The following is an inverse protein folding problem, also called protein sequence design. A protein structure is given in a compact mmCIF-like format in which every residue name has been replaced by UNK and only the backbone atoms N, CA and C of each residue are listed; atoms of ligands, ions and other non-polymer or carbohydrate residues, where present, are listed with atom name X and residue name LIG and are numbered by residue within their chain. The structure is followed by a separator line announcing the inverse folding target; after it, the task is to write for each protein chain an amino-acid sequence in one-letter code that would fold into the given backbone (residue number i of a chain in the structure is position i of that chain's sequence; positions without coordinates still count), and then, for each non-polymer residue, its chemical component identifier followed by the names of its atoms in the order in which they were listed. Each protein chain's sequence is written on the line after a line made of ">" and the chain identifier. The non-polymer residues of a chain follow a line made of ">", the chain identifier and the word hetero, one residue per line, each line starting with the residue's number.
data_IF_676936746799
#
_entry.id   IF_676936746799
#
_cell.length_a   1.000
_cell.length_b   1.000
_cell.length_c   1.000
_cell.angle_alpha   90.00
_cell.angle_beta   90.00
_cell.angle_gamma   90.00
#
_symmetry.space_group_name_H-M   'P 1'
#
loop_
_entity.id
_entity.type
_entity.pdbx_description
1 polymer ?
#
# COMPACT_ATOMS: atom_id res chain seq x y z
N UNK A 1 -5.01 -13.60 11.78
CA UNK A 1 -4.91 -12.40 11.22
C UNK A 1 -4.46 -11.32 12.42
N UNK A 2 -3.33 -11.10 12.37
CA UNK A 2 -2.87 -10.34 13.24
C UNK A 2 -3.65 -9.21 13.66
N UNK A 3 -3.07 -8.21 14.68
CA UNK A 3 -4.08 -6.93 15.22
C UNK A 3 -3.36 -5.67 13.86
N UNK A 4 -4.36 -4.91 14.17
CA UNK A 4 -3.88 -3.52 13.34
C UNK A 4 -4.16 -3.96 11.61
N UNK A 5 -4.26 -4.89 11.49
CA UNK A 5 -4.63 -5.82 9.48
C UNK A 5 -6.16 -5.18 9.80
N UNK A 6 -6.12 -4.57 8.18
CA UNK A 6 -7.59 -4.27 7.87
C UNK A 6 -7.95 -4.44 6.32
N UNK A 7 -8.92 -4.61 5.93
CA UNK A 7 -9.43 -5.17 4.72
C UNK A 7 -10.17 -3.92 4.01
N UNK A 8 -9.91 -3.33 3.54
CA UNK A 8 -10.68 -1.77 2.74
C UNK A 8 -11.70 -2.07 2.27
N UNK A 9 -11.92 -3.25 1.51
CA UNK A 9 -13.04 -3.69 0.70
C UNK A 9 -13.09 -5.33 1.27
N UNK A 10 -13.61 -5.37 2.39
CA UNK A 10 -14.30 -7.28 1.89
C UNK A 10 -15.34 -8.37 1.55
N UNK A 11 -16.19 -7.01 0.61
CA UNK A 11 -17.40 -7.60 -0.94
C UNK A 11 -15.94 -8.14 -1.55
N UNK A 12 -14.97 -7.25 -2.04
CA UNK A 12 -14.90 -8.07 -3.21
C UNK A 12 -13.22 -8.78 -3.26
N UNK A 13 -12.49 -8.55 -1.83
CA UNK A 13 -11.65 -9.36 -1.40
C UNK A 13 -12.12 -10.72 -1.17
N UNK A 14 -11.21 -11.71 -2.11
CA UNK A 14 -11.44 -13.44 -1.39
C UNK A 14 -10.26 -13.62 -0.72
N UNK A 15 -10.87 -14.11 -0.02
CA UNK A 15 -9.79 -14.92 1.50
C UNK A 15 -10.40 -16.27 1.56
N UNK A 16 -9.91 -17.25 0.81
CA UNK A 16 -10.14 -18.99 0.92
C UNK A 16 -10.14 -18.87 2.60
N UNK A 17 -11.20 -19.19 2.69
CA UNK A 17 -12.29 -19.65 3.58
C UNK A 17 -12.22 -21.17 4.12
N UNK A 18 -12.20 -21.96 2.93
CA UNK A 18 -12.23 -23.59 3.26
C UNK A 18 -10.88 -23.93 3.88
N UNK A 19 -9.96 -23.74 3.94
CA UNK A 19 -8.40 -23.87 4.91
C UNK A 19 -7.96 -23.50 5.43
N UNK A 20 -8.63 -22.44 6.60
CA UNK A 20 -7.92 -21.34 7.16
C UNK A 20 -7.12 -21.61 7.42
N UNK A 21 -6.52 -23.01 7.90
CA UNK A 21 -5.40 -23.63 8.88
C UNK A 21 -3.65 -23.46 8.24
N UNK A 22 -4.09 -23.23 6.62
CA UNK A 22 -3.53 -23.12 5.84
C UNK A 22 -2.66 -21.21 5.37
N UNK A 23 -3.40 -20.57 6.31
CA UNK A 23 -3.37 -19.05 6.21
C UNK A 23 -2.77 -18.24 7.30
N UNK A 24 -1.51 -17.53 7.32
CA UNK A 24 -1.42 -16.46 8.43
C UNK A 24 -1.05 -15.41 7.47
N UNK A 25 -1.80 -14.67 8.20
CA UNK A 25 -1.30 -13.31 8.01
C UNK A 25 -1.18 -11.93 9.50
N UNK A 26 -0.07 -11.72 8.78
CA UNK A 26 0.76 -10.95 10.32
C UNK A 26 0.01 -9.51 10.98
N UNK A 27 0.77 -8.80 11.51
CA UNK A 27 0.09 -7.35 12.16
C UNK A 27 0.04 -6.44 11.23
N UNK A 28 -1.01 -4.95 11.30
CA UNK A 28 -0.87 -3.93 10.24
C UNK A 28 -0.41 -4.58 8.41
N UNK A 29 -1.18 -5.52 8.35
CA UNK A 29 -1.38 -5.73 6.82
C UNK A 29 -2.35 -4.93 6.48
N UNK A 30 -2.54 -4.70 5.36
CA UNK A 30 -3.45 -3.75 4.63
C UNK A 30 -3.52 -4.36 3.40
N UNK A 31 -4.93 -4.67 3.44
CA UNK A 31 -5.62 -5.19 2.00
C UNK A 31 -6.74 -4.67 1.91
N UNK A 32 -6.27 -4.68 0.17
CA UNK A 32 -7.07 -3.18 -0.84
C UNK A 32 -8.01 -3.85 -1.02
N UNK A 33 -8.59 -3.12 -2.43
CA UNK A 33 -9.93 -4.01 -3.33
C UNK A 33 -9.46 -5.07 -4.42
N UNK A 34 -10.32 -5.59 -3.85
CA UNK A 34 -10.53 -7.05 -4.88
C UNK A 34 -9.10 -8.17 -5.53
N UNK A 35 -8.70 -7.74 -4.27
CA UNK A 35 -7.18 -9.11 -3.71
C UNK A 35 -7.54 -10.43 -3.62
N UNK A 36 -6.70 -10.98 -3.92
CA UNK A 36 -7.37 -12.96 -3.89
C UNK A 36 -6.15 -13.67 -3.35
N UNK A 37 -6.49 -14.35 -2.94
CA UNK A 37 -5.85 -15.02 -1.65
C UNK A 37 -5.99 -16.83 -1.63
N UNK A 38 -5.56 -17.56 -1.85
CA UNK A 38 -5.66 -18.92 -2.54
C UNK A 38 -4.79 -19.59 -1.51
N UNK A 39 -5.61 -20.73 -1.24
CA UNK A 39 -4.67 -21.51 -0.46
C UNK A 39 -4.80 -22.74 -1.19
N UNK A 40 -5.46 -23.07 -1.98
CA UNK A 40 -5.61 -24.44 -2.95
C UNK A 40 -5.94 -24.52 -4.56
N UNK A 41 -5.69 -25.36 -5.37
CA UNK A 41 -5.93 -25.54 -6.63
C UNK A 41 -7.27 -26.07 -6.68
N UNK A 42 -8.16 -26.35 -7.66
CA UNK A 42 -8.98 -26.76 -8.75
C UNK A 42 -8.72 -27.42 -9.75
N UNK A 43 -7.55 -27.10 -10.57
CA UNK A 43 -7.04 -27.90 -11.81
C UNK A 43 -6.89 -29.47 -11.73
N UNK A 44 -7.04 -29.88 -10.86
CA UNK A 44 -7.03 -31.55 -10.41
C UNK A 44 -8.45 -31.99 -11.07
N UNK A 45 -9.39 -31.07 -11.88
CA UNK A 45 -11.19 -31.20 -12.28
C UNK A 45 -10.60 -31.75 -13.47
N UNK A 46 -9.62 -30.99 -14.35
CA UNK A 46 -9.11 -31.52 -15.65
C UNK A 46 -8.22 -32.67 -15.12
N UNK A 47 -7.31 -33.18 -14.78
CA UNK A 47 -6.76 -34.47 -14.81
C UNK A 47 -7.76 -35.43 -14.29
N UNK A 48 -8.92 -35.45 -13.57
CA UNK A 48 -9.37 -36.46 -13.47
C UNK A 48 -10.55 -36.84 -14.66
N UNK A 49 -10.83 -35.42 -15.35
CA UNK A 49 -11.56 -35.58 -16.46
C UNK A 49 -11.15 -36.71 -17.84
N UNK A 50 -9.22 -36.93 -17.38
CA UNK A 50 -8.59 -36.83 -18.85
C UNK A 50 -8.35 -38.38 -17.75
N UNK A 51 -7.48 -38.62 -16.82
CA UNK A 51 -6.52 -39.45 -16.11
C UNK A 51 -7.41 -40.53 -15.25
N UNK A 52 -8.61 -39.88 -14.89
CA UNK A 52 -9.29 -41.09 -13.82
C UNK A 52 -8.62 -40.02 -12.24
N UNK A 53 -7.99 -39.56 -12.07
CA UNK A 53 -7.32 -39.74 -11.01
C UNK A 53 -7.68 -38.18 -10.28
N UNK A 54 -7.84 -38.03 -8.90
CA UNK A 54 -7.89 -36.89 -7.82
C UNK A 54 -6.64 -36.56 -7.37
N UNK A 55 -5.99 -35.81 -8.06
CA UNK A 55 -4.37 -34.97 -7.91
C UNK A 55 -5.00 -33.71 -7.16
N UNK A 56 -5.32 -33.16 -5.93
CA UNK A 56 -5.55 -32.04 -5.02
C UNK A 56 -4.46 -31.07 -5.16
N UNK A 57 -3.83 -30.20 -5.28
CA UNK A 57 -2.63 -29.29 -4.88
C UNK A 57 -3.50 -27.97 -3.53
N UNK A 58 -2.69 -27.46 -2.66
CA UNK A 58 -2.63 -26.88 -1.45
C UNK A 58 -1.21 -26.46 -1.11
N UNK A 59 -1.16 -25.45 -0.40
CA UNK A 59 -0.19 -25.06 0.13
C UNK A 59 -0.16 -23.49 1.23
N UNK A 60 0.78 -23.65 2.13
CA UNK A 60 0.38 -22.60 3.07
C UNK A 60 0.74 -21.10 2.55
N UNK A 61 0.07 -20.16 3.07
CA UNK A 61 0.10 -18.81 2.50
C UNK A 61 0.40 -17.93 3.86
N UNK A 62 1.79 -17.29 3.85
CA UNK A 62 2.26 -16.80 5.25
C UNK A 62 2.79 -15.40 4.49
N UNK A 63 1.96 -13.99 5.66
CA UNK A 63 1.82 -12.71 5.36
C UNK A 63 2.50 -12.60 6.37
N UNK A 64 3.84 -11.57 6.36
CA UNK A 64 4.43 -11.03 7.47
C UNK A 64 3.83 -10.07 7.96
N UNK A 65 4.32 -8.76 8.74
CA UNK A 65 4.08 -7.53 9.24
C UNK A 65 4.30 -6.66 8.75
N UNK A 66 3.44 -5.57 8.61
CA UNK A 66 3.53 -4.35 8.33
C UNK A 66 3.66 -4.50 6.76
N UNK A 67 2.71 -5.15 5.87
CA UNK A 67 2.09 -5.46 4.69
C UNK A 67 1.20 -4.36 3.81
N UNK A 68 1.75 -4.07 2.58
CA UNK A 68 0.32 -3.43 1.79
C UNK A 68 0.56 -4.56 0.60
N UNK A 69 -0.88 -4.41 0.21
CA UNK A 69 -1.24 -5.28 -1.03
C UNK A 69 -1.94 -4.54 -1.88
N UNK A 70 -1.77 -4.52 -2.75
CA UNK A 70 -2.39 -3.64 -3.58
C UNK A 70 -3.43 -4.49 -4.67
N UNK A 71 -4.10 -3.49 -4.65
CA UNK A 71 -5.44 -3.81 -5.63
C UNK A 71 -5.34 -4.48 -6.88
N UNK A 72 -6.49 -5.62 -6.52
CA UNK A 72 -6.30 -6.83 -7.31
C UNK A 72 -5.21 -7.90 -7.80
N UNK A 73 -4.41 -8.23 -6.98
CA UNK A 73 -3.45 -8.62 -6.57
C UNK A 73 -3.55 -10.19 -6.42
N UNK A 74 -3.25 -11.13 -6.68
CA UNK A 74 -3.24 -12.58 -6.15
C UNK A 74 -2.69 -13.22 -6.27
N UNK A 75 -2.45 -13.62 -4.78
CA UNK A 75 -1.63 -14.90 -4.07
C UNK A 75 -1.88 -15.86 -3.63
N UNK A 76 -1.09 -16.70 -4.50
CA UNK A 76 -1.45 -17.80 -4.97
C UNK A 76 -0.78 -19.31 -3.50
N UNK A 77 -1.45 -19.92 -3.79
CA UNK A 77 -0.89 -20.94 -2.48
C UNK A 77 0.83 -21.64 -2.69
N UNK A 78 1.53 -22.09 -1.28
CA UNK A 78 2.76 -22.16 -1.09
C UNK A 78 3.83 -21.05 -1.24
N UNK A 79 3.35 -19.58 -0.73
CA UNK A 79 3.77 -18.19 -0.71
C UNK A 79 4.07 -17.91 0.45
N UNK A 80 4.96 -17.17 0.57
CA UNK A 80 5.55 -16.64 1.78
C UNK A 80 6.06 -15.09 1.40
N UNK A 81 5.63 -14.40 1.53
CA UNK A 81 5.74 -12.82 1.71
C UNK A 81 6.33 -12.19 2.96
N UNK A 82 7.11 -11.76 3.11
CA UNK A 82 7.87 -11.29 4.41
C UNK A 82 7.34 -10.33 4.64
N UNK A 83 7.93 -9.56 5.83
CA UNK A 83 7.97 -8.29 6.81
C UNK A 83 8.22 -7.31 5.84
N UNK A 84 7.09 -5.93 6.36
CA UNK A 84 7.42 -4.99 5.62
C UNK A 84 7.78 -4.55 4.34
N UNK A 85 6.72 -5.42 3.24
CA UNK A 85 6.80 -5.35 1.69
C UNK A 85 5.86 -4.88 1.26
N UNK A 86 5.76 -4.16 0.37
CA UNK A 86 5.04 -3.48 -0.57
C UNK A 86 4.90 -3.85 -1.64
N UNK A 87 3.60 -5.26 -2.17
CA UNK A 87 2.71 -5.86 -3.19
C UNK A 87 2.32 -4.38 -4.02
N UNK A 88 2.85 -3.84 -4.89
CA UNK A 88 2.14 -2.91 -5.51
C UNK A 88 1.54 -3.30 -6.41
N UNK A 89 0.36 -3.01 -6.95
CA UNK A 89 -0.55 -2.89 -8.06
C UNK A 89 0.43 -2.39 -9.44
N UNK A 90 0.07 -3.88 -10.09
CA UNK A 90 1.54 -3.64 -11.32
C UNK A 90 1.46 -2.49 -11.91
N UNK A 91 1.66 -1.39 -11.74
CA UNK A 91 2.42 -0.17 -12.73
C UNK A 91 3.68 0.13 -12.18
N UNK A 92 4.51 -0.23 -13.42
CA UNK A 92 5.31 0.46 -13.56
C UNK A 92 5.65 1.50 -14.47
N UNK A 93 5.97 2.91 -14.28
CA UNK A 93 6.34 3.62 -15.42
C UNK A 93 4.98 4.57 -15.92
N UNK A 94 4.57 5.84 -15.61
CA UNK A 94 3.91 6.75 -16.36
C UNK A 94 2.86 5.94 -17.45
N UNK A 95 1.57 5.94 -17.10
CA UNK A 95 0.40 5.04 -18.01
C UNK A 95 0.34 3.62 -17.85
N UNK A 96 -0.92 3.38 -17.51
CA UNK A 96 -1.87 2.47 -17.89
C UNK A 96 -2.02 1.55 -16.37
N UNK A 97 -2.95 1.59 -15.96
CA UNK A 97 -3.85 1.03 -14.96
C UNK A 97 -3.72 -0.92 -15.02
N UNK A 98 -2.41 -0.85 -14.21
CA UNK A 98 -1.73 -2.14 -13.92
C UNK A 98 -2.13 -2.74 -12.61
N UNK A 99 -3.71 -3.22 -12.07
CA UNK A 99 -3.64 -4.11 -11.62
C UNK A 99 -3.02 -5.26 -11.71
N UNK A 100 -3.06 -6.02 -10.18
CA UNK A 100 -3.20 -7.78 -10.58
C UNK A 100 -1.20 -8.01 -10.48
N UNK A 101 -1.12 -7.93 -9.52
CA UNK A 101 0.71 -8.73 -8.98
C UNK A 101 0.26 -10.55 -9.10
N UNK A 102 0.48 -10.78 -9.68
CA UNK A 102 0.35 -12.32 -9.20
C UNK A 102 1.94 -12.72 -8.97
N UNK A 103 1.72 -12.80 -7.11
CA UNK A 103 2.45 -14.03 -6.00
C UNK A 103 2.49 -15.22 -6.11
N UNK A 104 3.19 -15.85 -6.99
CA UNK A 104 3.33 -17.19 -7.62
C UNK A 104 4.46 -18.11 -6.57
N UNK A 105 5.53 -17.08 -5.63
CA UNK A 105 6.44 -17.52 -4.71
C UNK A 105 6.95 -16.62 -3.80
N UNK A 106 7.49 -17.00 -3.54
CA UNK A 106 8.34 -16.06 -1.82
C UNK A 106 8.82 -15.39 -2.20
N UNK A 107 8.81 -14.40 -1.27
CA UNK A 107 9.69 -13.19 -1.19
C UNK A 107 10.08 -12.08 0.09
N UNK A 108 11.58 -11.58 0.16
CA UNK A 108 11.97 -11.91 1.41
C UNK A 108 11.43 -10.45 2.10
N UNK A 109 12.02 -9.95 3.40
CA UNK A 109 11.56 -8.93 3.65
C UNK A 109 12.31 -7.81 3.23
N UNK A 110 11.43 -6.52 3.57
CA UNK A 110 12.01 -5.15 3.17
C UNK A 110 11.71 -4.57 1.73
N UNK A 111 11.29 -5.33 0.72
CA UNK A 111 10.76 -5.23 -0.64
C UNK A 111 9.85 -4.94 -1.06
N UNK A 112 10.10 -3.76 -2.01
CA UNK A 112 8.80 -3.86 -2.95
C UNK A 112 8.68 -4.42 -4.33
N UNK A 113 7.82 -5.32 -4.58
CA UNK A 113 7.36 -6.38 -5.70
C UNK A 113 6.04 -6.11 -6.23
N UNK A 114 6.32 -6.46 -7.50
CA UNK A 114 5.20 -6.08 -8.98
C UNK A 114 5.79 -7.20 -9.57
N UNK A 115 3.84 -7.08 -10.74
CA UNK A 115 3.92 -7.88 -11.66
C UNK A 115 3.85 -9.42 -12.35
N UNK A 116 3.28 -9.70 -13.25
CA UNK A 116 2.38 -10.96 -13.44
C UNK A 116 3.57 -11.79 -14.11
N UNK A 117 4.54 -12.94 -13.88
CA UNK A 117 4.26 -12.84 -12.62
C UNK A 117 5.44 -12.33 -11.85
N UNK A 118 5.20 -11.90 -10.37
CA UNK A 118 5.72 -10.95 -9.04
C UNK A 118 7.20 -10.80 -9.46
N UNK A 119 7.79 -9.51 -9.43
CA UNK A 119 9.20 -9.80 -9.13
C UNK A 119 10.08 -8.76 -8.05
N UNK A 120 10.52 -8.74 -7.13
CA UNK A 120 11.67 -7.73 -6.53
C UNK A 120 12.17 -6.55 -8.17
N UNK A 121 11.49 -5.16 -8.29
CA UNK A 121 11.45 -3.75 -8.46
C UNK A 121 12.36 -3.15 -7.18
N UNK A 122 11.96 -2.99 -6.24
CA UNK A 122 13.24 -2.21 -5.42
C UNK A 122 13.51 -2.79 -3.71
N UNK A 123 14.81 -2.50 -3.00
CA UNK A 123 14.50 -2.82 -1.69
C UNK A 123 13.43 -1.71 -1.36
N UNK A 124 12.79 -2.11 -0.12
CA UNK A 124 11.89 -0.79 0.44
C UNK A 124 12.43 0.94 0.69
N UNK A 125 14.12 0.55 1.09
CA UNK A 125 15.07 1.59 1.39
C UNK A 125 15.02 2.52 0.22
N UNK A 126 15.77 1.94 -0.89
CA UNK A 126 15.52 2.87 -2.09
C UNK A 126 14.24 3.43 -2.77
N UNK A 127 13.17 2.77 -2.35
CA UNK A 127 11.52 3.23 -2.73
C UNK A 127 11.40 3.96 -1.54
N UNK A 128 11.60 3.87 -0.27
CA UNK A 128 11.77 5.08 0.78
C UNK A 128 11.99 6.70 0.27
N UNK A 129 13.63 6.58 -0.49
CA UNK A 129 14.24 7.28 -0.76
C UNK A 129 13.47 7.90 -1.61
N UNK A 130 13.27 7.70 -2.48
CA UNK A 130 12.11 7.83 -3.84
C UNK A 130 11.01 8.70 -3.34
N UNK A 131 10.27 8.33 -2.87
CA UNK A 131 9.12 8.94 -2.31
C UNK A 131 9.15 10.36 -1.42
N UNK A 132 10.55 10.39 -0.65
CA UNK A 132 11.00 11.85 -0.19
C UNK A 132 10.96 13.09 -1.08
N UNK A 133 12.10 12.15 -2.78
CA UNK A 133 12.62 12.71 -3.30
C UNK A 133 11.58 13.58 -4.17
N UNK A 134 10.41 12.94 -4.27
CA UNK A 134 9.33 13.75 -5.06
C UNK A 134 7.89 14.43 -4.06
N UNK A 135 8.14 14.20 -2.90
CA UNK A 135 7.03 14.07 -2.00
C UNK A 135 6.37 15.73 -2.40
N UNK A 136 7.37 16.41 -1.90
CA UNK A 136 6.86 18.11 -2.38
C UNK A 136 6.50 18.41 -3.72
N UNK A 137 6.89 17.83 -4.97
CA UNK A 137 6.64 17.88 -6.03
C UNK A 137 5.32 17.37 -6.04
N UNK A 138 5.10 16.45 -5.51
CA UNK A 138 3.47 15.84 -5.84
C UNK A 138 2.78 16.80 -4.95
N UNK A 139 3.05 17.13 -3.99
CA UNK A 139 1.81 18.34 -3.29
C UNK A 139 2.04 19.48 -3.94
N UNK A 140 2.88 20.13 -5.05
CA UNK A 140 2.62 21.24 -5.58
C UNK A 140 1.97 20.99 -7.09
N UNK A 141 1.90 19.81 -7.19
CA UNK A 141 1.10 19.20 -8.66
C UNK A 141 -0.47 19.11 -7.84
N UNK A 142 -0.73 18.84 -6.68
CA UNK A 142 -2.10 18.62 -6.47
C UNK A 142 -2.43 20.02 -6.37
N UNK A 143 -2.31 20.86 -5.70
CA UNK A 143 -2.37 21.98 -5.69
C UNK A 143 -3.20 22.85 -6.58
N UNK A 144 -1.52 22.67 -7.84
CA UNK A 144 -2.28 23.06 -9.37
C UNK A 144 -3.11 22.84 -9.68
N UNK A 145 -3.66 21.08 -9.95
CA UNK A 145 -4.15 20.32 -10.52
C UNK A 145 -5.64 20.89 -10.02
N UNK A 146 -5.86 21.37 -8.56
CA UNK A 146 -6.80 21.63 -7.81
C UNK A 146 -7.57 23.33 -8.36
N UNK A 147 -6.13 24.04 -8.37
CA UNK A 147 -6.62 25.33 -8.43
C UNK A 147 -7.26 25.29 -9.99
N UNK A 148 -7.02 24.81 -11.20
CA UNK A 148 -6.87 24.44 -12.77
C UNK A 148 -8.73 23.97 -12.86
N UNK A 149 -9.04 23.23 -11.57
CA UNK A 149 -10.21 22.35 -12.07
C UNK A 149 -11.34 23.16 -11.05
N UNK A 150 -11.10 24.12 -9.87
CA UNK A 150 -11.91 24.65 -9.02
C UNK A 150 -11.83 25.96 -8.97
N UNK A 151 -10.72 26.25 -10.02
CA UNK A 151 -10.54 27.82 -9.41
C UNK A 151 -10.57 28.62 -7.86
N UNK A 152 -9.77 27.60 -7.04
CA UNK A 152 -9.64 28.36 -5.68
C UNK A 152 -8.56 27.45 -4.95
N UNK A 153 -8.01 27.75 -4.10
CA UNK A 153 -7.11 26.87 -3.26
C UNK A 153 -7.91 25.54 -2.42
N UNK A 154 -6.91 24.93 -3.09
CA UNK A 154 -7.05 23.38 -1.85
C UNK A 154 -6.93 23.92 -0.29
N UNK A 155 -7.80 22.96 0.47
CA UNK A 155 -7.66 23.35 2.22
C UNK A 155 -6.81 21.74 3.04
N UNK A 156 -7.05 21.84 4.41
CA UNK A 156 -6.28 20.69 4.91
C UNK A 156 -6.90 19.34 4.42
N UNK A 157 -8.01 19.33 4.12
CA UNK A 157 -8.55 18.04 3.20
C UNK A 157 -8.20 17.54 2.32
N UNK A 158 -7.63 18.04 1.25
CA UNK A 158 -6.45 17.90 0.18
C UNK A 158 -5.26 17.61 -0.11
N UNK A 159 -4.76 18.37 1.16
CA UNK A 159 -3.16 17.99 1.40
C UNK A 159 -3.25 17.80 2.68
N UNK A 160 -4.15 16.68 3.32
CA UNK A 160 -3.83 16.01 4.46
C UNK A 160 -2.48 14.74 4.95
N UNK A 161 -1.92 14.08 3.55
CA UNK A 161 -1.04 13.31 3.50
C UNK A 161 0.37 14.16 3.05
N UNK A 162 0.63 15.48 3.01
CA UNK A 162 1.69 16.63 3.25
C UNK A 162 1.71 17.40 3.80
N UNK A 163 1.20 17.45 4.91
CA UNK A 163 1.03 18.63 5.64
C UNK A 163 2.51 18.02 6.62
N UNK A 164 3.18 17.38 6.64
CA UNK A 164 4.84 17.28 7.49
C UNK A 164 5.77 18.16 6.70
N UNK A 165 5.47 18.70 5.59
CA UNK A 165 5.93 20.24 4.74
C UNK A 165 5.50 21.47 5.31
N UNK A 166 4.26 21.69 6.40
CA UNK A 166 3.84 22.90 7.28
C UNK A 166 3.75 22.54 8.30
N UNK A 167 3.57 21.45 9.13
CA UNK A 167 3.64 21.59 10.35
C UNK A 167 4.62 20.51 11.00
N UNK A 168 5.12 20.90 12.04
CA UNK A 168 6.15 19.73 12.86
C UNK A 168 6.05 19.93 14.34
N UNK A 169 6.63 19.26 15.42
CA UNK A 169 5.68 19.14 16.97
C UNK A 169 5.42 20.47 17.87
N UNK A 170 5.92 21.59 17.29
CA UNK A 170 5.44 22.96 17.80
C UNK A 170 4.38 23.08 17.76
N UNK A 171 3.57 22.81 16.68
CA UNK A 171 2.33 23.21 16.15
C UNK A 171 1.00 22.42 16.77
N UNK A 172 0.11 23.04 16.82
CA UNK A 172 -1.74 22.15 17.50
C UNK A 172 -1.57 21.60 16.38
N UNK A 173 -1.49 20.53 15.92
CA UNK A 173 -2.43 19.55 15.27
C UNK A 173 -3.36 19.67 14.98
N UNK A 174 -4.71 19.62 13.76
CA UNK A 174 -6.21 19.45 13.64
C UNK A 174 -5.99 17.90 13.92
N UNK A 175 -7.50 17.82 14.05
CA UNK A 175 -8.60 16.27 14.28
C UNK A 175 -7.30 15.46 13.10
N UNK A 176 -7.89 16.02 11.93
CA UNK A 176 -7.06 15.10 10.97
C UNK A 176 -6.01 14.58 10.81
N UNK A 177 -5.55 15.41 10.65
CA UNK A 177 -3.32 15.28 11.24
C UNK A 177 -3.31 14.43 12.23
N UNK A 178 -3.96 15.20 13.25
CA UNK A 178 -4.05 13.96 14.23
C UNK A 178 -3.84 12.60 13.94
N UNK A 179 -5.23 12.17 13.45
CA UNK A 179 -5.51 10.76 13.10
C UNK A 179 -4.49 10.33 11.57
N UNK A 180 -4.21 11.26 10.98
CA UNK A 180 -3.12 10.99 9.58
C UNK A 180 -2.06 9.86 10.91
N UNK A 181 -1.29 10.57 11.42
CA UNK A 181 -0.27 10.51 12.56
C UNK A 181 -0.69 9.30 13.30
N UNK A 182 -1.59 8.74 13.32
CA UNK A 182 -2.02 7.44 14.38
C UNK A 182 -2.60 6.38 13.74
N UNK A 183 -2.71 6.98 12.08
CA UNK A 183 -2.63 5.23 11.15
C UNK A 183 -1.60 4.61 11.16
N UNK A 184 -1.87 3.29 11.51
CA UNK A 184 -1.07 1.85 11.20
C UNK A 184 0.05 1.82 12.33
N UNK A 185 0.95 3.05 12.57
CA UNK A 185 1.91 2.46 13.80
C UNK A 185 2.20 4.16 14.52
N UNK A 186 1.59 4.09 15.71
CA UNK A 186 1.76 5.55 16.26
C UNK A 186 2.92 5.62 16.49
N UNK A 187 4.12 4.73 17.15
CA UNK A 187 5.15 5.21 17.94
C UNK A 187 6.17 5.62 17.28
N UNK A 188 6.53 5.00 15.90
CA UNK A 188 7.55 5.67 15.34
C UNK A 188 7.27 6.58 14.70
N UNK A 189 5.66 6.82 13.89
CA UNK A 189 5.40 8.29 13.57
C UNK A 189 5.57 9.73 14.55
N UNK A 190 5.61 8.70 15.83
CA UNK A 190 5.55 10.05 17.01
C UNK A 190 7.07 10.42 16.97
N UNK A 191 7.79 9.61 17.02
CA UNK A 191 9.52 9.86 17.09
C UNK A 191 9.76 10.57 16.24
N UNK A 192 9.59 10.59 15.05
CA UNK A 192 9.90 11.13 13.54
C UNK A 192 9.34 12.62 13.20
N UNK A 193 8.03 12.61 14.08
CA UNK A 193 7.08 13.90 13.71
C UNK A 193 7.90 14.92 14.55
N UNK A 194 8.70 14.50 15.83
CA UNK A 194 8.95 15.44 17.09
C UNK A 194 10.42 15.94 16.50
N UNK A 195 10.80 15.20 14.95
CA UNK A 195 12.50 15.09 15.02
C UNK A 195 11.90 15.91 13.07
N UNK A 196 10.74 15.93 12.72
CA UNK A 196 10.57 17.09 11.64
C UNK A 196 10.87 18.94 11.67
N UNK A 197 11.12 19.04 10.48
CA UNK A 197 11.16 20.15 10.61
C UNK A 197 10.50 20.96 9.67
N UNK A 198 9.34 21.52 9.45
CA UNK A 198 8.27 22.00 8.41
C UNK A 198 9.17 22.87 7.67
N UNK A 199 8.91 22.53 6.58
CA UNK A 199 9.88 23.45 5.28
C UNK A 199 9.11 25.11 4.45
N UNK A 200 7.70 25.04 5.40
CA UNK A 200 7.08 26.17 5.18
C UNK A 200 6.54 26.44 6.23
N UNK A 201 5.99 27.70 7.10
CA UNK A 201 5.65 27.99 7.94
C UNK A 201 4.35 27.57 8.95
N UNK A 202 3.39 27.53 7.24
CA UNK A 202 2.02 27.06 7.51
C UNK A 202 1.60 26.44 6.55
N UNK A 203 0.35 26.30 5.73
CA UNK A 203 -0.13 26.12 4.91
C UNK A 203 -0.39 26.87 3.53
N UNK A 204 -0.81 27.96 4.33
CA UNK A 204 -0.64 29.61 3.92
C UNK A 204 0.59 29.45 3.03
N UNK A 205 1.52 29.43 3.72
CA UNK A 205 3.02 30.11 3.10
C UNK A 205 3.13 29.24 1.98
N UNK A 206 2.87 27.73 2.40
CA UNK A 206 2.80 26.64 1.28
C UNK A 206 2.61 27.32 -0.36
N UNK A 207 0.92 27.23 0.17
CA UNK A 207 0.34 27.57 -0.86
C UNK A 207 0.77 28.93 -1.95
N UNK A 208 1.44 30.06 -1.25
CA UNK A 208 1.80 31.13 -1.81
C UNK A 208 3.21 30.69 -2.10
N UNK A 209 3.77 29.80 -2.23
CA UNK A 209 4.85 29.60 -2.90
C UNK A 209 4.65 28.60 -4.17
N UNK A 210 3.32 28.16 -4.28
CA UNK A 210 2.86 27.29 -5.91
C UNK A 210 3.04 28.55 -6.25
N UNK A 211 3.42 28.83 -7.60
CA UNK A 211 2.74 29.63 -8.77
C UNK A 211 1.27 29.59 -9.11
N UNK A 212 0.36 30.71 -9.69
CA UNK A 212 -1.04 29.82 -10.16
C UNK A 212 -0.63 29.57 -11.53
N UNK A 213 -0.86 28.55 -12.16
CA UNK A 213 -0.68 28.15 -13.64
C UNK A 213 -1.56 28.94 -14.16
N UNK A 214 -0.73 29.49 -15.48
CA UNK A 214 -1.20 30.52 -16.99
C UNK A 214 -2.91 29.04 -17.18
#
# INVERSE_FOLDING_TARGET
>A
VGGGTHIYDPQSTLIDAQRPYLMTIGENVQITHGVTILTHGYDWSVLKGVYGDVIGSAGEVVIGNNVFIGTGSIILYDTKIGSNVIVAAGSINNVIIGANSLVNKSFPDNVVIAGNPAKVICTLEEYYKKRLSIYEQEAICLVKCYRKKYNKEPGYNELHEFFWLFTDSNDELIPLYKHMNELVTIDKTNEKFKQNKKKYKDINDFLKSVPWGE
#
